data_IF_986648916237
#
_entry.id   IF_986648916237
#
_cell.length_a   1.000
_cell.length_b   1.000
_cell.length_c   1.000
_cell.angle_alpha   90.00
_cell.angle_beta   90.00
_cell.angle_gamma   90.00
#
_symmetry.space_group_name_H-M   'P 1'
#
loop_
_entity.id
_entity.type
_entity.pdbx_description
1 polymer ?
#
# COMPACT_ATOMS: atom_id res chain seq x y z
N UNK A 1 -4.52 -48.39 11.79
CA UNK A 1 -5.78 -48.06 13.20
C UNK A 1 -4.18 -46.93 13.90
N UNK A 2 -3.70 -45.54 13.07
CA UNK A 2 -3.00 -44.61 13.22
C UNK A 2 -3.39 -43.45 14.02
N UNK A 3 -3.55 -43.15 15.59
CA UNK A 3 -3.45 -41.80 16.28
C UNK A 3 -2.96 -40.87 15.59
N UNK A 4 -3.27 -39.52 15.20
CA UNK A 4 -2.74 -37.88 15.09
C UNK A 4 -2.40 -37.94 16.48
N UNK A 5 -0.77 -36.68 16.51
CA UNK A 5 -1.41 -35.96 17.67
C UNK A 5 -2.51 -35.01 17.95
N UNK A 6 -2.64 -34.46 18.97
CA UNK A 6 -3.09 -33.63 19.25
C UNK A 6 -2.17 -32.53 19.60
N UNK A 7 -2.17 -31.32 18.71
CA UNK A 7 -0.89 -30.31 19.40
C UNK A 7 -1.99 -29.19 19.74
N UNK A 8 -1.76 -29.03 21.29
CA UNK A 8 -2.84 -27.93 22.32
C UNK A 8 -1.85 -26.42 22.41
N UNK A 9 -1.77 -25.81 21.65
CA UNK A 9 -1.44 -24.15 21.68
C UNK A 9 -1.83 -24.10 23.28
N UNK A 10 -1.24 -23.08 23.87
CA UNK A 10 -1.23 -22.37 25.67
C UNK A 10 -1.45 -21.33 25.15
N UNK A 11 -2.82 -20.26 25.66
CA UNK A 11 -3.09 -18.97 25.19
C UNK A 11 -2.33 -18.20 25.67
N UNK A 12 -1.84 -17.18 24.83
CA UNK A 12 -0.94 -15.80 25.65
C UNK A 12 -2.01 -14.79 26.33
N UNK A 13 -1.95 -14.75 27.29
CA UNK A 13 -2.55 -13.59 28.33
C UNK A 13 -1.89 -12.11 28.38
N UNK A 14 -3.01 -11.15 27.92
CA UNK A 14 -2.29 -9.95 27.66
C UNK A 14 -2.51 -9.31 28.86
N UNK A 15 -0.77 -8.86 29.48
CA UNK A 15 -0.86 -7.94 30.52
C UNK A 15 -0.56 -6.59 30.04
N UNK A 16 -1.39 -5.69 30.23
CA UNK A 16 -1.04 -4.17 30.19
C UNK A 16 -0.40 -3.65 31.25
N UNK A 17 0.46 -3.09 30.93
CA UNK A 17 1.72 -2.10 31.85
C UNK A 17 1.81 -0.82 31.41
N UNK A 18 1.25 0.07 31.86
CA UNK A 18 1.37 1.39 31.75
C UNK A 18 1.99 2.08 32.70
N UNK A 19 3.17 2.79 32.73
CA UNK A 19 3.86 3.89 33.63
C UNK A 19 4.63 4.42 32.64
N UNK A 20 4.30 5.74 32.56
CA UNK A 20 4.57 7.00 32.09
C UNK A 20 6.08 7.43 33.19
N UNK A 21 7.15 7.84 32.42
CA UNK A 21 7.97 8.99 33.27
C UNK A 21 8.12 10.11 31.90
N UNK A 22 7.46 11.37 32.79
CA UNK A 22 7.76 12.90 32.57
C UNK A 22 9.29 12.80 33.16
N UNK A 23 10.38 13.25 32.13
CA UNK A 23 11.62 14.23 32.37
C UNK A 23 11.57 15.38 31.78
N UNK A 24 11.66 16.53 31.66
CA UNK A 24 12.13 18.23 30.93
C UNK A 24 13.35 18.17 31.13
N UNK A 25 14.23 18.60 30.68
CA UNK A 25 15.05 19.89 31.12
C UNK A 25 15.23 20.52 29.61
N UNK A 26 14.95 21.87 30.17
CA UNK A 26 15.24 23.15 29.32
C UNK A 26 17.05 23.57 29.72
N UNK A 27 18.15 23.67 28.75
CA UNK A 27 18.76 24.53 28.49
C UNK A 27 18.67 25.53 27.36
N UNK A 28 19.02 26.67 27.71
CA UNK A 28 18.73 27.94 26.82
C UNK A 28 20.32 28.38 26.86
N UNK A 29 20.23 29.09 25.38
CA UNK A 29 20.85 30.59 25.07
C UNK A 29 22.26 30.28 24.05
N UNK A 30 22.79 30.70 23.61
CA UNK A 30 23.63 31.77 23.22
C UNK A 30 23.21 32.39 21.60
N UNK A 31 23.37 33.60 21.68
CA UNK A 31 23.19 34.82 20.71
C UNK A 31 23.83 34.70 19.92
N UNK A 32 23.88 35.47 18.03
CA UNK A 32 24.47 35.96 17.04
C UNK A 32 26.23 36.73 16.93
N UNK A 33 27.01 36.99 16.54
CA UNK A 33 26.47 38.05 15.82
C UNK A 33 26.72 38.71 14.17
N UNK A 34 25.65 39.58 14.05
CA UNK A 34 25.45 40.28 12.71
C UNK A 34 26.93 40.54 11.82
N UNK A 35 26.89 40.85 10.81
CA UNK A 35 27.41 41.71 10.03
C UNK A 35 27.29 41.78 7.99
N UNK A 36 26.64 43.06 7.90
CA UNK A 36 26.63 43.39 6.99
C UNK A 36 27.57 43.71 6.13
N UNK A 37 26.87 43.93 4.37
CA UNK A 37 27.36 44.90 3.97
C UNK A 37 26.27 44.60 2.44
N UNK A 38 25.98 45.92 2.48
CA UNK A 38 25.16 46.12 0.62
C UNK A 38 26.79 47.80 0.69
N UNK A 39 26.23 48.05 -0.80
CA UNK A 39 25.67 47.76 -2.18
C UNK A 39 26.01 48.28 -2.97
N UNK A 40 24.78 47.71 -4.39
CA UNK A 40 24.47 48.60 -5.88
C UNK A 40 26.14 49.51 -6.45
N UNK A 41 25.33 49.31 -7.48
CA UNK A 41 24.44 49.29 -7.99
C UNK A 41 24.22 48.99 -9.72
N UNK A 42 22.78 48.74 -10.40
CA UNK A 42 22.65 49.13 -11.96
C UNK A 42 22.73 48.88 -12.65
N UNK A 43 21.70 47.95 -13.53
CA UNK A 43 21.21 48.34 -14.86
C UNK A 43 19.87 48.02 -15.31
N UNK A 44 19.16 49.22 -15.51
CA UNK A 44 17.17 48.46 -16.17
C UNK A 44 18.11 48.01 -17.21
N UNK A 45 17.06 47.55 -17.66
CA UNK A 45 16.94 46.91 -19.13
C UNK A 45 15.06 46.49 -19.23
N UNK A 46 14.85 47.61 -19.99
CA UNK A 46 13.01 47.38 -20.53
C UNK A 46 12.80 45.87 -20.59
N UNK A 47 11.80 45.65 -19.94
CA UNK A 47 11.04 44.19 -20.88
C UNK A 47 9.66 45.14 -21.67
N UNK A 48 9.50 44.59 -22.95
CA UNK A 48 7.83 43.86 -23.36
C UNK A 48 7.80 42.65 -22.85
N UNK A 49 6.18 42.58 -22.07
CA UNK A 49 5.17 42.25 -21.93
C UNK A 49 5.27 40.75 -22.36
N UNK A 50 5.44 39.50 -22.00
CA UNK A 50 4.83 38.46 -22.57
C UNK A 50 3.19 38.13 -21.67
N UNK A 51 2.47 38.11 -23.05
CA UNK A 51 1.35 37.50 -22.54
C UNK A 51 0.81 35.98 -21.57
N UNK A 52 -0.02 36.40 -20.55
CA UNK A 52 -0.18 35.81 -19.59
C UNK A 52 -1.14 34.69 -20.84
N UNK A 53 -0.55 33.42 -20.80
CA UNK A 53 -1.54 32.50 -21.27
C UNK A 53 -1.34 31.68 -20.09
N UNK A 54 -2.85 31.81 -19.45
CA UNK A 54 -3.40 31.29 -17.99
C UNK A 54 -3.54 29.29 -19.14
N UNK A 55 -2.70 28.95 -19.35
CA UNK A 55 -3.03 27.40 -19.75
C UNK A 55 -3.85 26.68 -18.84
N UNK A 56 -5.12 26.76 -18.75
CA UNK A 56 -5.99 26.19 -18.06
C UNK A 56 -5.86 24.82 -18.18
N UNK A 57 -5.26 24.30 -17.59
CA UNK A 57 -5.51 23.07 -17.34
C UNK A 57 -6.74 22.20 -17.18
N UNK A 58 -7.43 22.07 -18.20
CA UNK A 58 -8.32 20.90 -18.12
C UNK A 58 -7.48 19.99 -18.11
N UNK A 59 -7.29 19.24 -17.47
CA UNK A 59 -7.11 17.78 -17.17
C UNK A 59 -7.91 17.21 -18.34
N UNK A 60 -8.52 17.11 -19.22
CA UNK A 60 -8.70 15.63 -20.19
C UNK A 60 -8.09 14.81 -19.89
N UNK A 61 -8.15 14.07 -18.86
CA UNK A 61 -7.66 13.02 -19.09
C UNK A 61 -8.43 12.18 -19.97
N UNK A 62 -8.02 11.65 -20.89
CA UNK A 62 -8.56 11.05 -22.09
C UNK A 62 -8.41 10.01 -21.53
N UNK A 63 -9.41 9.28 -21.13
CA UNK A 63 -9.93 7.67 -20.18
C UNK A 63 -9.09 6.66 -20.42
N UNK A 64 -8.09 6.76 -21.53
CA UNK A 64 -8.00 5.59 -22.61
C UNK A 64 -7.40 4.56 -22.01
N UNK A 65 -7.12 4.51 -20.69
CA UNK A 65 -6.32 3.28 -20.00
C UNK A 65 -6.88 2.74 -18.45
N UNK A 66 -8.04 3.58 -17.84
CA UNK A 66 -9.03 3.56 -16.69
C UNK A 66 -9.97 2.96 -17.17
N UNK A 67 -9.88 1.04 -16.45
CA UNK A 67 -11.24 -0.02 -16.37
C UNK A 67 -11.95 0.29 -14.90
N UNK A 68 -11.00 0.41 -13.81
CA UNK A 68 -12.13 1.16 -12.66
C UNK A 68 -13.21 1.45 -12.38
N UNK A 69 -14.10 1.02 -12.59
CA UNK A 69 -15.45 1.36 -12.04
C UNK A 69 -15.35 2.84 -11.53
N UNK A 70 -16.70 3.70 -12.42
CA UNK A 70 -16.68 4.87 -11.36
C UNK A 70 -17.59 5.20 -10.03
N UNK A 71 -18.44 4.15 -9.47
CA UNK A 71 -18.88 3.98 -8.64
C UNK A 71 -17.76 3.60 -7.10
N UNK A 72 -16.45 3.29 -7.59
CA UNK A 72 -15.02 3.45 -6.77
C UNK A 72 -14.64 5.02 -5.85
N UNK A 73 -15.10 5.06 -4.92
CA UNK A 73 -14.01 6.43 -4.24
C UNK A 73 -12.98 6.83 -5.02
N UNK A 74 -12.58 8.56 -4.58
CA UNK A 74 -11.60 8.83 -5.53
C UNK A 74 -10.22 7.82 -5.07
N UNK A 75 -10.14 7.79 -3.58
CA UNK A 75 -8.88 6.81 -3.22
C UNK A 75 -8.44 5.70 -3.70
N UNK A 76 -9.16 4.93 -4.74
CA UNK A 76 -9.18 3.70 -5.45
C UNK A 76 -9.08 4.19 -6.97
N UNK A 77 -9.86 5.15 -7.26
CA UNK A 77 -9.89 5.57 -9.23
C UNK A 77 -8.08 6.25 -9.10
N UNK A 78 -7.64 7.27 -8.53
CA UNK A 78 -6.37 7.43 -8.27
C UNK A 78 -5.38 6.62 -9.17
N UNK A 79 -5.65 5.57 -8.52
CA UNK A 79 -4.97 4.20 -9.00
C UNK A 79 -4.82 3.59 -10.09
N UNK A 80 -6.36 4.16 -10.98
CA UNK A 80 -6.64 3.21 -11.57
C UNK A 80 -6.01 2.89 -12.88
N UNK A 81 -5.18 3.99 -13.38
CA UNK A 81 -4.03 3.63 -14.01
C UNK A 81 -3.28 2.06 -14.04
N UNK A 82 -2.77 2.03 -12.75
CA UNK A 82 -1.72 1.32 -12.05
C UNK A 82 -2.54 -0.59 -12.36
N UNK A 83 -3.74 0.03 -11.38
CA UNK A 83 -4.89 -0.76 -11.35
C UNK A 83 -5.12 -1.76 -12.37
N UNK A 84 -5.13 -1.26 -13.83
CA UNK A 84 -5.67 -1.46 -15.18
C UNK A 84 -4.36 -2.14 -15.61
N UNK A 85 -2.87 -1.99 -15.66
CA UNK A 85 -2.37 -1.88 -16.27
C UNK A 85 -1.84 -3.24 -15.70
N UNK A 86 -1.52 -3.27 -14.61
CA UNK A 86 -1.24 -4.65 -14.20
C UNK A 86 -2.13 -5.71 -13.63
N UNK A 87 -3.21 -5.23 -13.99
CA UNK A 87 -4.62 -6.53 -13.83
C UNK A 87 -4.32 -7.29 -15.32
N UNK A 88 -4.52 -6.40 -16.19
CA UNK A 88 -4.29 -6.91 -17.59
C UNK A 88 -2.83 -8.00 -17.81
N UNK A 89 -1.80 -7.39 -16.97
CA UNK A 89 -0.35 -8.05 -17.47
C UNK A 89 -0.59 -9.18 -16.60
N UNK A 90 -1.58 -9.43 -15.62
CA UNK A 90 -1.59 -10.84 -14.83
C UNK A 90 -3.03 -11.90 -14.59
N UNK A 91 -3.42 -11.38 -16.22
CA UNK A 91 -5.08 -12.06 -16.30
C UNK A 91 -6.20 -11.53 -15.30
N UNK A 92 -5.77 -10.46 -14.26
CA UNK A 92 -7.11 -10.04 -13.11
C UNK A 92 -8.18 -8.94 -14.25
N UNK A 93 -9.48 -8.70 -13.60
CA UNK A 93 -10.40 -7.93 -13.74
C UNK A 93 -9.86 -6.84 -13.14
N UNK A 94 -9.91 -5.66 -13.97
CA UNK A 94 -8.89 -3.93 -12.97
C UNK A 94 -10.14 -3.96 -11.59
N UNK A 95 -11.47 -4.23 -11.80
CA UNK A 95 -12.40 -4.24 -10.41
C UNK A 95 -12.39 -4.68 -9.40
N UNK A 96 -12.06 -6.40 -9.70
CA UNK A 96 -11.11 -7.06 -8.35
C UNK A 96 -9.99 -6.79 -8.17
N UNK A 97 -8.99 -5.76 -8.55
CA UNK A 97 -8.16 -5.54 -8.17
C UNK A 97 -8.46 -4.09 -7.08
N UNK A 98 -9.37 -3.17 -7.51
CA UNK A 98 -9.56 -2.23 -7.00
C UNK A 98 -10.27 -2.76 -5.76
N UNK A 99 -11.75 -3.88 -5.88
CA UNK A 99 -11.74 -3.99 -4.69
C UNK A 99 -10.63 -4.91 -3.62
N UNK A 100 -9.67 -5.25 -4.00
CA UNK A 100 -8.80 -5.82 -3.22
C UNK A 100 -7.83 -4.61 -2.50
N UNK A 101 -7.38 -4.05 -3.10
CA UNK A 101 -7.07 -2.64 -2.84
C UNK A 101 -7.79 -1.84 -1.79
N UNK A 102 -9.24 -1.29 -2.28
CA UNK A 102 -9.89 -1.20 -0.96
C UNK A 102 -9.62 -1.79 0.30
N UNK A 103 -10.07 -3.30 0.24
CA UNK A 103 -10.12 -3.85 1.17
C UNK A 103 -8.56 -3.81 2.47
N UNK A 104 -7.82 -3.83 1.21
CA UNK A 104 -6.14 -4.12 2.09
C UNK A 104 -5.63 -2.23 2.64
N UNK A 105 -6.00 -1.53 2.02
CA UNK A 105 -5.51 -0.46 2.62
C UNK A 105 -6.18 0.99 2.15
N UNK A 106 -7.51 0.45 1.56
CA UNK A 106 -8.27 1.82 1.34
C UNK A 106 -7.90 2.56 0.54
N UNK A 107 -6.73 2.07 -0.34
CA UNK A 107 -6.09 3.37 -1.26
C UNK A 107 -5.21 3.58 -0.71
N UNK A 108 -4.54 3.64 0.73
CA UNK A 108 -3.52 4.21 1.08
C UNK A 108 -1.88 3.64 0.35
N UNK A 109 -1.50 4.37 -0.30
CA UNK A 109 -0.20 3.88 -0.22
C UNK A 109 0.86 3.55 0.34
N UNK A 110 0.71 4.17 1.61
CA UNK A 110 1.44 4.06 3.15
C UNK A 110 1.07 3.37 3.97
N UNK A 111 0.11 2.50 3.73
CA UNK A 111 -0.33 1.94 4.86
C UNK A 111 0.83 0.92 5.43
N UNK A 112 1.01 0.86 6.46
CA UNK A 112 1.70 0.07 7.25
C UNK A 112 0.72 -0.65 8.36
N UNK A 113 0.88 -2.38 8.21
CA UNK A 113 -0.11 -3.16 8.99
C UNK A 113 0.30 -2.84 10.19
N UNK A 114 0.01 -3.34 11.43
CA UNK A 114 0.73 -4.01 12.51
C UNK A 114 1.04 -5.49 12.40
N UNK A 115 0.90 -5.96 11.69
CA UNK A 115 1.95 -7.33 11.38
C UNK A 115 2.86 -7.06 10.21
N UNK A 116 2.91 -5.91 9.83
CA UNK A 116 4.11 -5.69 9.33
C UNK A 116 3.40 -5.31 7.28
N UNK A 117 2.87 -5.52 7.15
CA UNK A 117 2.02 -5.43 5.83
C UNK A 117 2.44 -4.38 5.31
N UNK A 118 2.77 -4.17 3.76
CA UNK A 118 2.86 -2.49 3.38
C UNK A 118 2.39 -2.45 1.89
N UNK A 119 1.62 -1.03 1.70
CA UNK A 119 1.32 -0.16 0.57
C UNK A 119 -0.06 -0.51 0.34
N UNK A 120 -0.61 -0.52 -1.62
CA UNK A 120 -1.51 -0.23 -1.62
C UNK A 120 -2.39 -2.02 -1.67
N UNK A 121 -1.54 -2.89 -1.82
CA UNK A 121 -2.02 -4.36 -1.41
C UNK A 121 -1.58 -5.22 -0.52
N UNK A 122 -1.10 -4.79 0.88
CA UNK A 122 -0.52 -4.75 1.94
C UNK A 122 0.14 -6.38 1.76
N UNK A 123 0.99 -6.09 0.83
CA UNK A 123 2.22 -7.32 0.52
C UNK A 123 2.95 -6.98 2.01
N UNK A 124 3.39 -8.46 2.66
CA UNK A 124 4.23 -8.85 3.61
C UNK A 124 5.39 -8.82 3.11
N UNK A 125 6.49 -7.68 3.69
CA UNK A 125 7.66 -8.04 2.86
C UNK A 125 9.03 -8.87 3.88
N UNK A 126 10.20 -8.64 3.30
CA UNK A 126 11.20 -9.90 3.80
C UNK A 126 12.04 -9.55 5.32
N UNK A 127 11.76 -7.50 5.75
CA UNK A 127 12.02 -6.85 6.84
C UNK A 127 11.25 -6.70 7.50
N UNK A 128 11.78 -5.88 8.42
CA UNK A 128 11.06 -5.31 9.25
C UNK A 128 10.20 -6.01 10.69
N UNK A 129 8.97 -5.96 10.83
CA UNK A 129 7.93 -7.07 11.76
C UNK A 129 7.59 -8.11 11.05
N UNK A 130 7.59 -8.48 9.69
CA UNK A 130 7.55 -9.67 8.59
C UNK A 130 8.45 -10.49 8.85
N UNK A 131 9.69 -9.98 9.18
CA UNK A 131 10.99 -10.89 8.82
C UNK A 131 11.27 -11.73 10.53
N UNK A 132 10.09 -11.61 11.32
CA UNK A 132 9.93 -12.28 12.69
C UNK A 132 9.04 -13.55 12.60
N UNK A 133 8.05 -13.54 11.07
CA UNK A 133 7.65 -14.70 11.11
C UNK A 133 8.27 -16.14 10.78
N UNK A 134 7.94 -16.79 11.57
CA UNK A 134 8.89 -18.28 10.82
C UNK A 134 8.16 -19.11 10.71
N UNK A 135 8.31 -19.56 9.42
CA UNK A 135 7.50 -21.12 8.69
C UNK A 135 8.80 -22.73 8.93
N UNK A 136 8.65 -23.49 8.60
CA UNK A 136 9.13 -24.68 8.72
C UNK A 136 10.60 -25.01 8.26
N UNK A 137 10.60 -24.19 7.29
CA UNK A 137 12.34 -23.80 6.15
C UNK A 137 12.63 -22.56 6.48
N UNK A 138 12.67 -21.72 8.14
CA UNK A 138 13.16 -20.43 8.30
C UNK A 138 11.87 -19.37 8.03
N UNK A 139 12.30 -18.13 8.13
CA UNK A 139 11.33 -16.91 7.98
C UNK A 139 10.53 -16.79 7.13
N UNK A 140 9.29 -16.47 6.84
CA UNK A 140 8.21 -17.17 5.89
C UNK A 140 8.48 -16.30 4.80
N UNK A 141 9.34 -14.80 4.26
CA UNK A 141 9.04 -13.89 3.63
C UNK A 141 10.59 -13.93 3.38
N UNK A 142 11.25 -14.70 2.88
CA UNK A 142 12.80 -14.34 2.68
C UNK A 142 12.69 -14.01 1.61
N UNK A 143 12.25 -14.39 0.54
CA UNK A 143 12.35 -13.77 -0.87
C UNK A 143 10.95 -13.16 -1.62
N UNK A 144 10.53 -12.50 -0.70
CA UNK A 144 10.10 -11.08 -0.80
C UNK A 144 10.69 -9.72 -0.79
N UNK A 145 9.63 -8.51 -1.37
CA UNK A 145 10.12 -7.40 -1.08
C UNK A 145 10.75 -6.52 0.14
N UNK A 146 11.39 -5.60 0.05
CA UNK A 146 11.74 -4.72 0.89
C UNK A 146 10.39 -3.95 1.48
N UNK A 147 9.91 -3.49 2.78
CA UNK A 147 9.18 -2.27 3.07
C UNK A 147 9.48 -1.32 1.72
N UNK A 148 10.69 -0.71 1.68
CA UNK A 148 11.21 0.29 0.97
C UNK A 148 10.41 0.28 -0.91
N UNK A 149 10.72 -0.80 -1.32
CA UNK A 149 10.26 -1.73 -2.19
C UNK A 149 8.54 -1.46 -2.56
N UNK A 150 8.04 -1.59 -1.31
CA UNK A 150 6.58 -1.89 -1.40
C UNK A 150 6.32 -0.26 -1.06
N UNK A 151 6.73 0.74 -0.53
CA UNK A 151 6.58 1.80 -0.72
C UNK A 151 5.96 2.62 -1.70
N UNK A 152 6.74 2.20 -3.04
CA UNK A 152 6.63 2.24 -4.35
C UNK A 152 5.48 2.01 -4.64
N UNK A 153 4.04 3.08 -5.11
CA UNK A 153 2.84 2.36 -5.13
C UNK A 153 2.75 1.34 -6.83
N UNK A 154 3.46 1.93 -7.47
CA UNK A 154 3.89 1.05 -8.60
C UNK A 154 4.38 -0.20 -8.66
N UNK A 155 5.90 -0.35 -7.92
CA UNK A 155 5.86 -1.95 -7.79
C UNK A 155 5.01 -2.74 -6.65
N UNK A 156 3.80 -1.70 -5.80
CA UNK A 156 3.18 -2.47 -4.55
C UNK A 156 1.90 -3.25 -5.64
N UNK A 157 2.13 -2.41 -6.38
CA UNK A 157 0.35 -3.11 -7.59
C UNK A 157 0.90 -3.98 -8.30
N UNK A 158 2.48 -3.92 -9.00
CA UNK A 158 2.70 -4.98 -9.71
C UNK A 158 3.28 -6.46 -9.03
N UNK A 159 3.99 -6.12 -7.96
CA UNK A 159 4.19 -7.27 -7.02
C UNK A 159 2.87 -8.07 -6.78
N UNK A 160 1.74 -7.35 -6.04
CA UNK A 160 0.90 -7.55 -5.84
C UNK A 160 -0.54 -8.27 -6.78
N UNK A 161 -0.65 -7.42 -7.67
CA UNK A 161 -0.72 -8.35 -8.81
C UNK A 161 -0.44 -9.74 -9.59
N UNK A 162 0.87 -9.43 -9.62
CA UNK A 162 1.31 -11.11 -9.81
C UNK A 162 1.22 -12.07 -9.19
N UNK A 163 1.43 -12.03 -7.56
CA UNK A 163 0.84 -12.83 -6.18
C UNK A 163 -0.20 -13.19 -6.56
N UNK A 164 -1.74 -12.16 -6.59
CA UNK A 164 -3.14 -12.56 -7.26
C UNK A 164 -2.87 -13.27 -8.36
N UNK A 165 -2.98 -12.99 -9.32
CA UNK A 165 -2.60 -14.26 -10.49
C UNK A 165 -2.06 -15.42 -10.31
N UNK A 166 -0.63 -15.54 -9.90
CA UNK A 166 0.04 -16.83 -9.56
C UNK A 166 -0.66 -17.71 -8.68
N UNK A 167 -1.85 -17.24 -7.70
CA UNK A 167 -2.62 -18.07 -7.07
C UNK A 167 -3.77 -18.28 -7.51
N UNK A 168 -4.15 -17.87 -8.24
CA UNK A 168 -5.51 -18.17 -9.47
C UNK A 168 -5.30 -19.12 -10.21
N UNK A 169 -3.84 -19.01 -10.99
CA UNK A 169 -2.92 -19.88 -11.40
C UNK A 169 -2.90 -21.57 -10.90
N UNK A 170 -2.91 -21.15 -9.91
CA UNK A 170 -2.58 -22.68 -8.95
C UNK A 170 -3.51 -22.78 -8.09
N UNK A 171 -4.66 -22.02 -8.34
CA UNK A 171 -5.56 -22.92 -7.38
C UNK A 171 -7.07 -22.78 -8.26
N UNK A 172 -6.81 -22.38 -9.28
CA UNK A 172 -8.33 -22.54 -10.73
C UNK A 172 -8.93 -20.67 -9.97
N UNK A 173 -9.69 -21.29 -8.89
CA UNK A 173 -10.68 -20.14 -8.55
C UNK A 173 -10.32 -19.09 -7.75
N UNK A 174 -10.86 -18.22 -8.15
CA UNK A 174 -10.60 -16.79 -7.25
C UNK A 174 -10.67 -16.88 -6.14
N UNK A 175 -12.05 -17.15 -5.28
CA UNK A 175 -11.98 -17.33 -3.96
C UNK A 175 -11.08 -18.06 -3.30
N UNK A 176 -10.61 -19.56 -3.94
CA UNK A 176 -9.32 -20.04 -3.02
C UNK A 176 -8.42 -18.76 -3.59
N UNK A 177 -7.95 -18.39 -4.74
CA UNK A 177 -7.21 -17.33 -4.73
C UNK A 177 -7.00 -16.31 -3.87
N UNK A 178 -8.09 -15.83 -3.48
CA UNK A 178 -8.23 -15.13 -2.74
C UNK A 178 -7.84 -15.38 -0.94
N UNK A 179 -8.67 -16.09 -0.91
CA UNK A 179 -8.45 -17.02 0.51
C UNK A 179 -6.85 -17.48 0.73
N UNK A 180 -5.53 -17.51 0.11
CA UNK A 180 -4.28 -17.66 0.29
C UNK A 180 -3.76 -16.62 0.04
N UNK A 181 -4.52 -15.23 -0.50
CA UNK A 181 -3.66 -13.69 -0.75
C UNK A 181 -3.68 -13.42 0.73
N UNK A 182 -5.23 -13.46 1.71
CA UNK A 182 -5.62 -12.60 2.67
C UNK A 182 -4.77 -13.93 4.19
N UNK A 183 -5.01 -13.61 5.01
CA UNK A 183 -4.44 -14.38 6.37
C UNK A 183 -5.01 -15.07 6.40
N UNK A 184 -4.55 -16.44 6.68
CA UNK A 184 -4.39 -17.83 6.80
C UNK A 184 -5.29 -18.24 7.44
N UNK A 185 -5.42 -17.47 8.69
CA UNK A 185 -6.61 -18.57 9.81
C UNK A 185 -7.68 -17.55 9.76
N UNK A 186 -8.33 -16.82 8.73
CA UNK A 186 -9.71 -16.62 8.79
C UNK A 186 -10.37 -17.08 7.11
N UNK A 187 -9.82 -18.17 6.48
CA UNK A 187 -10.29 -19.10 5.91
C UNK A 187 -11.14 -18.34 4.60
N UNK A 188 -12.23 -18.68 4.34
CA UNK A 188 -13.31 -17.44 3.14
C UNK A 188 -13.23 -16.23 3.13
N UNK A 189 -13.75 -16.33 4.68
CA UNK A 189 -14.75 -14.73 5.24
C UNK A 189 -13.51 -13.60 4.67
N UNK A 190 -12.38 -13.64 4.20
CA UNK A 190 -11.67 -12.43 3.77
C UNK A 190 -11.73 -12.32 2.01
N UNK A 191 -12.11 -13.29 1.58
CA UNK A 191 -12.39 -13.98 0.12
C UNK A 191 -13.54 -13.03 -0.37
N UNK A 192 -14.87 -13.85 0.73
CA UNK A 192 -16.04 -13.73 0.60
C UNK A 192 -16.33 -11.68 0.44
N UNK A 193 -15.23 -10.95 1.78
CA UNK A 193 -15.61 -9.95 1.74
C UNK A 193 -14.87 -9.20 0.49
N UNK A 194 -13.74 -9.44 -0.18
CA UNK A 194 -12.94 -8.86 -1.16
C UNK A 194 -13.92 -8.81 -2.78
N UNK A 195 -14.96 -10.38 -2.64
CA UNK A 195 -15.86 -10.62 -3.65
C UNK A 195 -17.16 -9.66 -3.44
N UNK A 196 -17.45 -9.72 -2.37
CA UNK A 196 -18.69 -8.77 -1.65
C UNK A 196 -18.54 -7.26 -2.30
N UNK A 197 -17.14 -6.98 -1.94
CA UNK A 197 -16.66 -5.23 -2.42
C UNK A 197 -16.87 -5.28 -3.93
N UNK A 198 -16.14 -6.13 -4.56
CA UNK A 198 -16.08 -6.55 -5.97
C UNK A 198 -17.46 -6.57 -7.21
N UNK A 199 -18.02 -7.03 -6.11
CA UNK A 199 -19.75 -7.26 -6.83
C UNK A 199 -20.97 -5.88 -6.68
N UNK A 200 -20.44 -5.28 -5.35
CA UNK A 200 -21.03 -4.03 -4.98
C UNK A 200 -20.55 -2.85 -6.47
N UNK A 201 -19.34 -2.96 -6.44
CA UNK A 201 -19.02 -1.73 -7.27
C UNK A 201 -18.61 -2.04 -8.77
N UNK A 202 -18.42 -3.32 -9.22
CA UNK A 202 -18.73 -3.50 -10.65
C UNK A 202 -19.77 -2.78 -10.84
N UNK A 203 -19.41 -2.37 -12.59
CA UNK A 203 -20.43 -2.04 -13.36
C UNK A 203 -21.52 -3.58 -13.46
#
# INVERSE_FOLDING_TARGET
MGRAPHYIFPGAIFGSIVLGILALSLTAGTALPSNLSSPSPGLQQNNPQVAQAEESLTSDSDGSGCEVSLKYPQQIRQWCQLITSYSHANGLDPNLVAALVWQESGGDSLAYSKSGAVGLMQVMPRDGIASTFMCINGPCFTNRPTIQELQDPNFNVEFGTSMLGGLQVKYGEMREALKYYGPMDVGYTYADKVLGIYSSYRD
#
